data_IF_186937964982
#
_entry.id   IF_186937964982
#
_cell.length_a   1.000
_cell.length_b   1.000
_cell.length_c   1.000
_cell.angle_alpha   90.00
_cell.angle_beta   90.00
_cell.angle_gamma   90.00
#
_symmetry.space_group_name_H-M   'P 1'
#
loop_
_entity.id
_entity.type
_entity.pdbx_description
1 polymer ?
#
# COMPACT_ATOMS: atom_id res chain seq x y z
N UNK A 1 23.39 39.68 -8.79
CA UNK A 1 23.38 38.36 -8.65
C UNK A 1 21.62 37.73 -8.62
N UNK A 2 22.07 36.68 -9.64
CA UNK A 2 20.67 36.25 -10.05
C UNK A 2 20.77 34.89 -8.52
N UNK A 3 19.12 34.95 -8.36
CA UNK A 3 18.90 33.74 -7.64
C UNK A 3 18.73 32.49 -8.01
N UNK A 4 19.26 31.74 -7.66
CA UNK A 4 19.28 30.24 -8.18
C UNK A 4 17.73 29.66 -8.49
N UNK A 5 17.41 29.12 -9.08
CA UNK A 5 15.63 28.85 -9.20
C UNK A 5 15.43 27.21 -8.88
N UNK A 6 14.91 27.62 -7.84
CA UNK A 6 14.78 26.03 -6.71
C UNK A 6 14.01 25.15 -7.76
N UNK A 7 13.32 24.79 -8.83
CA UNK A 7 12.82 24.45 -9.48
C UNK A 7 13.47 23.13 -10.20
N UNK A 8 14.79 23.38 -10.38
CA UNK A 8 15.83 22.17 -10.46
C UNK A 8 16.59 21.10 -9.84
N UNK A 9 16.17 21.31 -8.35
CA UNK A 9 16.39 20.61 -7.48
C UNK A 9 15.21 19.70 -6.91
N UNK A 10 13.88 20.19 -7.41
CA UNK A 10 13.03 19.58 -7.51
C UNK A 10 12.73 17.97 -8.60
N UNK A 11 13.29 18.12 -9.68
CA UNK A 11 13.22 17.34 -10.78
C UNK A 11 14.25 16.22 -11.04
N UNK A 12 15.40 16.45 -10.36
CA UNK A 12 16.48 15.31 -9.97
C UNK A 12 16.18 14.10 -9.06
N UNK A 13 15.60 14.93 -7.94
CA UNK A 13 15.34 14.00 -6.56
C UNK A 13 13.94 13.27 -7.29
N UNK A 14 12.83 13.45 -8.41
CA UNK A 14 12.12 12.95 -8.65
C UNK A 14 12.17 11.44 -9.75
N UNK A 15 13.31 12.06 -10.43
CA UNK A 15 14.03 10.96 -11.62
C UNK A 15 14.72 10.06 -10.88
N UNK A 16 15.36 9.96 -9.85
CA UNK A 16 15.74 8.90 -9.23
C UNK A 16 14.43 8.62 -7.94
N UNK A 17 13.93 8.97 -7.80
CA UNK A 17 12.52 8.06 -7.28
C UNK A 17 12.18 7.29 -8.19
N UNK A 18 11.72 8.04 -9.33
CA UNK A 18 10.92 6.91 -10.46
C UNK A 18 12.14 5.75 -10.73
N UNK A 19 13.12 5.83 -11.15
CA UNK A 19 14.01 4.98 -11.89
C UNK A 19 14.30 3.77 -10.39
N UNK A 20 14.56 4.17 -9.58
CA UNK A 20 14.61 3.20 -8.46
C UNK A 20 12.78 2.49 -8.33
N UNK A 21 11.59 3.15 -7.97
CA UNK A 21 10.30 2.54 -7.88
C UNK A 21 10.36 1.90 -8.89
N UNK A 22 10.54 2.34 -10.11
CA UNK A 22 10.67 1.28 -11.48
C UNK A 22 11.42 -0.17 -11.27
N UNK A 23 12.55 0.15 -10.76
CA UNK A 23 13.63 -1.46 -11.07
C UNK A 23 13.00 -2.31 -9.62
N UNK A 24 12.44 -1.66 -8.35
CA UNK A 24 12.14 -2.46 -7.00
C UNK A 24 10.71 -3.00 -7.39
N UNK A 25 9.80 -2.09 -8.37
CA UNK A 25 8.24 -3.05 -8.59
C UNK A 25 8.80 -4.02 -10.05
N UNK A 26 10.27 -3.71 -11.03
CA UNK A 26 9.97 -4.67 -11.89
C UNK A 26 10.55 -5.86 -11.59
N UNK A 27 10.80 -6.27 -10.64
CA UNK A 27 11.50 -7.66 -9.76
C UNK A 27 10.93 -7.97 -9.15
N UNK A 28 9.61 -7.50 -8.19
CA UNK A 28 9.21 -7.73 -6.98
C UNK A 28 7.55 -8.49 -7.94
N UNK A 29 7.00 -7.27 -8.89
CA UNK A 29 5.46 -7.61 -9.52
C UNK A 29 5.70 -8.75 -10.30
N UNK A 30 6.80 -9.31 -11.34
CA UNK A 30 7.04 -10.71 -11.96
C UNK A 30 7.10 -11.75 -11.31
N UNK A 31 6.84 -11.88 -9.67
CA UNK A 31 7.31 -12.90 -8.86
C UNK A 31 5.71 -13.49 -8.65
N UNK A 32 5.62 -14.39 -8.84
CA UNK A 32 4.51 -15.29 -8.87
C UNK A 32 4.29 -16.29 -7.43
N UNK A 33 5.25 -15.71 -6.87
CA UNK A 33 5.18 -16.48 -5.27
C UNK A 33 4.32 -15.79 -4.26
N UNK A 34 3.62 -14.62 -4.45
CA UNK A 34 2.58 -13.49 -3.88
C UNK A 34 1.22 -13.34 -4.22
N UNK A 35 0.51 -13.45 -3.24
CA UNK A 35 -0.78 -13.43 -4.17
C UNK A 35 -0.82 -12.14 -3.85
N UNK A 36 -1.38 -11.51 -2.41
CA UNK A 36 -2.09 -10.06 -2.24
C UNK A 36 -0.45 -9.71 -1.20
N UNK A 37 -0.55 -8.59 -2.06
CA UNK A 37 0.96 -8.22 -1.02
C UNK A 37 0.99 -6.35 -1.04
N UNK A 38 1.72 -5.86 -0.16
CA UNK A 38 1.93 -4.50 -0.43
C UNK A 38 4.05 -3.79 -0.02
N UNK A 39 3.86 -3.28 -1.18
CA UNK A 39 5.82 -3.11 -1.12
C UNK A 39 5.11 -1.59 -0.64
N UNK A 40 6.36 -1.61 0.17
CA UNK A 40 6.91 -0.46 1.15
C UNK A 40 8.07 0.01 -0.08
N UNK A 41 8.36 1.35 -0.87
CA UNK A 41 9.47 1.74 -1.24
C UNK A 41 10.44 2.03 -0.26
N UNK A 42 10.05 3.15 0.78
CA UNK A 42 11.16 3.30 1.37
C UNK A 42 11.68 2.51 2.48
N UNK A 43 11.39 1.28 2.61
CA UNK A 43 12.18 0.48 3.60
C UNK A 43 12.42 -0.85 2.89
N UNK A 44 12.33 -0.81 1.34
CA UNK A 44 12.58 -1.90 0.14
C UNK A 44 11.81 -2.94 1.01
N UNK A 45 10.63 -3.21 1.80
CA UNK A 45 10.39 -4.17 2.30
C UNK A 45 9.13 -4.90 1.88
N UNK A 46 8.40 -6.00 1.46
CA UNK A 46 7.30 -6.97 1.29
C UNK A 46 6.53 -7.43 2.10
N UNK A 47 5.12 -7.24 2.67
CA UNK A 47 4.51 -7.15 3.40
C UNK A 47 3.31 -8.77 2.40
N UNK A 48 3.79 -9.45 2.58
CA UNK A 48 3.30 -11.05 2.28
C UNK A 48 2.16 -11.01 3.27
N UNK A 49 0.24 -11.15 2.71
CA UNK A 49 -0.50 -10.86 3.98
C UNK A 49 -0.97 -12.52 4.67
N UNK A 50 -0.56 -13.50 2.89
CA UNK A 50 -0.75 -14.78 3.70
C UNK A 50 -0.20 -15.40 4.14
N UNK A 51 1.36 -14.58 4.20
CA UNK A 51 2.54 -15.11 5.79
C UNK A 51 2.00 -14.05 7.08
N UNK A 52 2.11 -15.30 7.70
CA UNK A 52 1.46 -14.97 9.38
C UNK A 52 2.87 -13.86 9.88
N UNK A 53 3.52 -13.58 9.64
CA UNK A 53 4.71 -13.12 10.22
C UNK A 53 4.65 -11.59 9.55
N UNK A 54 4.25 -11.35 8.34
CA UNK A 54 4.50 -9.97 7.33
C UNK A 54 3.68 -9.22 7.43
N UNK A 55 2.53 -10.46 7.75
CA UNK A 55 0.53 -9.73 8.07
C UNK A 55 1.23 -9.06 10.00
N UNK A 56 2.02 -9.65 11.04
CA UNK A 56 1.59 -9.25 12.19
C UNK A 56 2.60 -8.21 12.12
N UNK A 57 3.51 -8.00 11.20
CA UNK A 57 5.04 -7.27 11.48
C UNK A 57 3.84 -5.67 10.64
N UNK A 58 3.26 -6.04 9.38
CA UNK A 58 2.20 -4.65 9.53
C UNK A 58 1.69 -4.04 10.21
N UNK A 59 0.96 -5.36 10.50
CA UNK A 59 -0.16 -4.76 11.66
C UNK A 59 0.36 -3.89 12.89
N UNK A 60 1.77 -4.54 13.21
CA UNK A 60 2.46 -3.88 14.50
C UNK A 60 3.47 -2.62 14.21
N UNK A 61 3.59 -2.10 12.96
CA UNK A 61 3.57 -0.83 12.50
C UNK A 61 2.60 0.33 12.20
N UNK A 62 1.74 -0.37 11.53
CA UNK A 62 0.69 0.58 11.52
C UNK A 62 -0.48 0.58 12.58
N UNK A 63 -0.93 -0.24 13.41
CA UNK A 63 -2.01 -0.33 13.97
C UNK A 63 -1.61 0.82 15.58
N UNK A 64 -2.69 1.75 15.44
CA UNK A 64 -2.40 2.70 16.71
C UNK A 64 -3.52 1.95 17.74
N UNK A 65 -3.36 2.14 18.79
CA UNK A 65 -4.03 1.92 19.73
C UNK A 65 -4.79 0.08 20.12
N UNK A 66 -4.00 -0.67 18.77
CA UNK A 66 -4.86 -2.14 18.50
C UNK A 66 -6.01 -2.44 17.80
N UNK A 67 -6.12 -0.59 17.10
CA UNK A 67 -7.18 -0.61 15.79
C UNK A 67 -7.23 -1.14 14.65
N UNK A 68 -7.99 -2.03 14.05
CA UNK A 68 -7.60 -2.73 12.98
C UNK A 68 -7.20 -2.10 11.75
N UNK A 69 -6.23 -1.98 11.02
CA UNK A 69 -5.69 -1.70 10.16
C UNK A 69 -5.89 -2.16 8.55
N UNK A 70 -6.64 -1.37 7.59
CA UNK A 70 -6.63 -1.53 6.53
C UNK A 70 -5.56 -1.24 5.25
N UNK A 71 -5.24 -1.73 4.47
CA UNK A 71 -4.64 -1.49 3.44
C UNK A 71 -5.58 -1.73 1.91
N UNK A 72 -5.79 -0.49 1.54
CA UNK A 72 -6.91 -0.54 0.24
C UNK A 72 -5.83 0.48 -0.82
N UNK A 73 -6.11 -0.22 -1.78
CA UNK A 73 -5.83 0.88 -3.16
C UNK A 73 -6.47 1.79 -3.56
N UNK A 74 -5.78 2.68 -3.96
CA UNK A 74 -6.19 4.28 -4.08
C UNK A 74 -6.44 4.41 -5.69
N UNK A 75 -5.38 4.07 -7.12
CA UNK A 75 -5.81 3.93 -8.40
C UNK A 75 -6.82 3.03 -8.78
N UNK A 76 -6.49 2.70 -9.99
CA UNK A 76 -7.81 2.34 -10.28
C UNK A 76 -7.91 0.91 -11.48
N UNK A 77 -6.73 0.09 -10.62
CA UNK A 77 -6.84 -1.48 -10.71
C UNK A 77 -6.40 -1.86 -12.58
N UNK A 78 -4.96 -1.17 -12.89
CA UNK A 78 -4.49 -1.45 -13.91
C UNK A 78 -3.63 -2.10 -13.63
N UNK A 79 -3.11 -2.79 -14.61
CA UNK A 79 -2.40 -4.03 -14.52
C UNK A 79 -0.93 -4.30 -14.96
N UNK A 80 -0.43 -2.58 -14.50
CA UNK A 80 1.16 -2.34 -14.80
C UNK A 80 1.20 -1.17 -13.83
N UNK A 81 2.86 -1.00 -14.06
CA UNK A 81 3.33 0.31 -13.53
C UNK A 81 2.72 1.24 -14.70
N UNK A 82 1.77 2.02 -14.21
CA UNK A 82 1.57 3.51 -15.01
C UNK A 82 2.30 4.21 -14.62
N UNK A 83 2.08 5.10 -15.64
CA UNK A 83 2.40 6.31 -15.32
C UNK A 83 1.59 7.05 -14.17
N UNK A 84 0.47 6.86 -14.22
CA UNK A 84 -0.30 6.81 -13.18
C UNK A 84 -0.22 6.82 -11.81
N UNK A 85 0.12 5.53 -11.17
CA UNK A 85 0.81 4.77 -10.36
C UNK A 85 2.16 5.55 -9.86
N UNK A 86 2.93 5.93 -11.04
CA UNK A 86 4.00 6.62 -10.37
C UNK A 86 3.66 8.47 -9.79
N UNK A 87 2.79 8.75 -10.70
CA UNK A 87 2.22 10.16 -10.57
C UNK A 87 1.68 10.23 -9.19
N UNK A 88 0.72 8.90 -8.88
CA UNK A 88 -0.03 9.20 -7.59
C UNK A 88 0.73 8.72 -6.49
N UNK A 89 1.67 8.34 -6.68
CA UNK A 89 2.90 7.91 -5.47
C UNK A 89 3.38 8.90 -5.04
N UNK A 90 3.83 9.34 -5.94
CA UNK A 90 4.38 10.73 -5.96
C UNK A 90 3.81 12.25 -5.33
N UNK A 91 2.68 12.45 -5.32
CA UNK A 91 1.66 13.10 -5.01
C UNK A 91 1.11 12.73 -3.65
N UNK A 92 0.85 11.81 -3.08
CA UNK A 92 0.62 11.35 -2.03
C UNK A 92 1.77 11.38 -0.90
N UNK A 93 2.98 10.90 -1.37
CA UNK A 93 4.24 11.14 -0.35
C UNK A 93 4.71 12.51 -0.47
N UNK A 94 4.34 13.35 -1.37
CA UNK A 94 4.72 14.84 -1.21
C UNK A 94 3.71 15.77 -0.30
N UNK A 95 2.62 14.85 -0.08
CA UNK A 95 1.47 15.48 0.90
C UNK A 95 1.40 14.85 2.31
N UNK A 96 2.67 13.88 2.49
CA UNK A 96 2.83 13.28 3.62
C UNK A 96 2.29 11.95 3.82
N UNK A 97 1.53 11.07 3.07
CA UNK A 97 0.05 10.17 3.64
C UNK A 97 0.99 9.12 3.47
N UNK A 98 2.31 9.07 2.99
CA UNK A 98 3.40 7.75 3.24
C UNK A 98 2.41 6.57 2.47
N UNK A 99 2.61 6.60 0.91
CA UNK A 99 1.94 5.40 0.21
C UNK A 99 2.80 4.32 -0.21
N UNK A 100 2.18 3.48 -0.36
CA UNK A 100 2.80 1.98 -0.65
C UNK A 100 2.51 1.72 -2.00
N UNK A 101 2.91 0.11 -2.34
CA UNK A 101 2.73 -0.49 -3.85
C UNK A 101 1.89 -1.71 -3.70
N UNK A 102 0.57 -1.64 -3.51
CA UNK A 102 -0.21 -2.95 -3.53
C UNK A 102 -0.22 -3.87 -4.54
N UNK A 103 -0.31 -5.05 -4.82
CA UNK A 103 -0.55 -6.60 -5.53
C UNK A 103 -1.93 -6.61 -5.17
N UNK A 104 -2.81 -7.05 -6.13
CA UNK A 104 -3.86 -7.30 -5.76
C UNK A 104 -4.61 -8.36 -7.14
N UNK A 105 -4.41 -9.38 -6.38
CA UNK A 105 -5.49 -10.85 -7.19
C UNK A 105 -7.21 -10.98 -7.35
N UNK A 106 -7.45 -10.63 -8.13
CA UNK A 106 -9.51 -10.45 -8.04
C UNK A 106 -9.06 -12.13 -8.64
N UNK A 107 -11.20 -12.47 -7.89
CA UNK A 107 -11.37 -13.72 -7.89
C UNK A 107 -11.58 -14.40 -8.96
N UNK A 108 -10.73 -13.74 -10.48
CA UNK A 108 -10.68 -14.45 -11.56
C UNK A 108 -9.36 -14.13 -12.31
N UNK A 109 -8.28 -14.35 -11.01
CA UNK A 109 -7.12 -14.85 -10.89
C UNK A 109 -6.33 -13.35 -11.83
N UNK A 110 -7.01 -12.14 -12.04
CA UNK A 110 -6.55 -10.80 -12.74
C UNK A 110 -5.54 -10.58 -11.53
N UNK A 111 -4.11 -10.12 -12.01
CA UNK A 111 -2.99 -9.54 -11.37
C UNK A 111 -3.76 -7.82 -11.30
N UNK A 112 -3.89 -6.78 -10.45
CA UNK A 112 -3.65 -5.49 -10.71
C UNK A 112 -2.83 -5.07 -9.70
N UNK A 113 -2.09 -4.16 -10.11
CA UNK A 113 -0.96 -2.72 -9.12
C UNK A 113 -1.36 -2.15 -8.86
N UNK A 114 -1.41 -1.12 -7.43
CA UNK A 114 -2.10 0.02 -7.38
C UNK A 114 -1.13 0.81 -6.20
N UNK A 115 -1.39 1.74 -5.98
CA UNK A 115 -0.57 2.77 -5.13
C UNK A 115 -1.74 2.18 -4.15
N UNK A 116 -1.27 1.63 -3.07
CA UNK A 116 -1.91 1.52 -1.65
C UNK A 116 -1.81 2.19 -0.54
N UNK A 117 -3.01 2.90 0.19
CA UNK A 117 -2.54 3.62 1.53
C UNK A 117 -2.89 2.45 3.03
N UNK A 118 -2.60 2.64 3.99
CA UNK A 118 -2.63 2.00 4.91
C UNK A 118 -3.73 2.94 6.15
N UNK A 119 -5.02 2.39 6.88
CA UNK A 119 -5.79 3.31 8.08
C UNK A 119 -5.60 2.79 9.01
N UNK A 120 -5.70 3.02 9.92
CA UNK A 120 -5.87 2.75 11.56
C UNK A 120 -6.59 3.39 12.46
N UNK A 121 -7.05 4.21 12.07
CA UNK A 121 -7.94 5.14 12.70
C UNK A 121 -8.96 4.73 13.37
N UNK A 122 -9.39 4.05 13.93
CA UNK A 122 -10.50 3.20 13.92
C UNK A 122 -11.60 3.57 13.40
N UNK A 123 -11.75 3.29 12.02
CA UNK A 123 -12.51 3.68 11.16
C UNK A 123 -13.19 1.90 10.98
N UNK A 124 -14.51 1.88 10.66
CA UNK A 124 -15.45 0.63 10.69
C UNK A 124 -15.08 0.58 8.75
N UNK A 125 -15.72 -1.34 8.81
CA UNK A 125 -15.50 -1.41 7.67
C UNK A 125 -17.05 -0.47 6.33
N UNK A 126 -17.75 0.24 7.20
CA UNK A 126 -18.60 0.39 6.28
C UNK A 126 -17.82 1.44 5.50
N UNK A 127 -17.02 2.47 6.30
CA UNK A 127 -16.00 3.77 5.78
C UNK A 127 -14.95 3.40 4.42
N UNK A 128 -14.59 1.82 5.27
CA UNK A 128 -13.50 1.67 3.96
C UNK A 128 -14.37 1.23 2.71
N UNK A 129 -15.90 0.46 2.90
CA UNK A 129 -16.62 0.54 1.80
C UNK A 129 -17.07 1.38 0.79
N UNK A 130 -17.25 2.89 1.48
CA UNK A 130 -16.79 4.10 0.83
C UNK A 130 -15.99 4.70 -0.12
N UNK A 131 -14.70 4.91 0.89
CA UNK A 131 -13.61 4.61 0.44
C UNK A 131 -13.24 3.97 -0.69
N UNK A 132 -13.45 2.54 -0.87
CA UNK A 132 -13.41 1.87 -2.19
C UNK A 132 -13.91 2.16 -3.36
N UNK A 133 -15.14 2.57 -2.84
CA UNK A 133 -16.30 2.65 -4.05
C UNK A 133 -15.63 4.01 -4.81
N UNK A 134 -15.24 4.89 -3.82
CA UNK A 134 -14.52 6.59 -4.33
C UNK A 134 -13.53 6.05 -5.10
N UNK A 135 -13.00 5.32 -5.08
CA UNK A 135 -11.78 4.80 -6.07
C UNK A 135 -11.63 3.38 -6.87
N UNK A 136 -12.99 2.90 -6.91
CA UNK A 136 -13.64 2.30 -7.82
C UNK A 136 -12.68 0.76 -7.65
N UNK A 137 -12.39 0.92 -6.33
CA UNK A 137 -11.63 -0.62 -5.94
C UNK A 137 -12.51 -1.49 -5.20
N UNK A 138 -12.34 -2.88 -5.31
CA UNK A 138 -12.99 -4.18 -5.23
C UNK A 138 -12.81 -4.43 -3.74
N UNK A 139 -12.04 -4.16 -2.87
CA UNK A 139 -11.69 -4.56 -1.85
C UNK A 139 -10.36 -4.47 -0.92
N UNK A 140 -10.56 -4.15 0.32
CA UNK A 140 -9.36 -4.00 1.23
C UNK A 140 -8.49 -5.06 1.81
N UNK A 141 -7.42 -4.98 2.18
CA UNK A 141 -7.19 -6.15 3.33
C UNK A 141 -7.37 -5.79 4.58
N UNK A 142 -8.10 -6.19 5.53
CA UNK A 142 -8.41 -5.87 6.95
C UNK A 142 -7.19 -6.94 7.64
N UNK A 143 -6.31 -6.02 8.59
CA UNK A 143 -5.40 -6.62 9.61
C UNK A 143 -6.07 -6.74 10.91
N UNK A 144 -6.43 -7.87 11.72
CA UNK A 144 -7.11 -7.35 13.18
C UNK A 144 -6.15 -8.16 14.24
N UNK A 145 -5.78 -7.69 15.29
CA UNK A 145 -4.58 -7.68 16.53
C UNK A 145 -5.58 -9.29 17.07
N UNK A 146 -4.92 -10.27 16.99
CA UNK A 146 -5.64 -11.36 18.06
C UNK A 146 -4.43 -11.32 19.63
N UNK A 147 -5.52 -10.95 20.40
CA UNK A 147 -4.99 -10.89 21.35
C UNK A 147 -5.17 -12.06 22.79
N UNK A 148 -3.82 -11.89 23.83
CA UNK A 148 -4.09 -12.69 25.03
C UNK A 148 -3.30 -12.14 25.76
N UNK A 149 -4.28 -12.05 26.98
CA UNK A 149 -4.12 -11.54 28.18
C UNK A 149 -3.08 -10.06 28.20
N UNK A 150 -4.22 -9.22 27.49
CA UNK A 150 -3.31 -8.07 26.51
C UNK A 150 -2.21 -7.95 25.76
N UNK A 151 -1.72 -8.99 25.20
CA UNK A 151 -0.77 -9.00 24.67
C UNK A 151 -0.84 -9.90 23.12
N UNK A 152 -0.65 -9.12 21.94
CA UNK A 152 -0.34 -9.52 20.50
C UNK A 152 -0.05 -10.56 20.53
N UNK A 153 -0.67 -11.53 20.27
CA UNK A 153 -0.23 -13.12 20.26
C UNK A 153 -0.15 -13.32 18.57
N UNK A 154 -1.15 -12.61 17.70
CA UNK A 154 -1.51 -13.00 16.03
C UNK A 154 -2.50 -11.88 15.31
N UNK A 155 -2.32 -12.28 14.15
CA UNK A 155 -3.21 -11.52 13.44
C UNK A 155 -4.10 -12.08 12.49
N UNK A 156 -5.23 -11.53 12.75
CA UNK A 156 -6.48 -12.33 11.62
C UNK A 156 -6.90 -11.50 10.32
N UNK A 157 -6.20 -12.14 9.06
CA UNK A 157 -6.42 -11.50 8.01
C UNK A 157 -7.22 -11.64 7.55
N UNK A 158 -8.78 -10.32 6.75
CA UNK A 158 -9.76 -10.27 6.27
C UNK A 158 -9.69 -9.91 4.94
N UNK A 159 -10.81 -10.20 4.26
CA UNK A 159 -11.30 -8.78 3.32
C UNK A 159 -12.47 -7.97 3.73
N UNK A 160 -12.66 -6.72 3.60
CA UNK A 160 -13.82 -6.32 3.15
C UNK A 160 -14.42 -5.68 1.38
N UNK A 161 -15.01 -6.20 1.02
CA UNK A 161 -15.19 -5.56 -0.22
C UNK A 161 -16.62 -4.75 0.00
N UNK A 162 -16.08 -4.52 -1.45
CA UNK A 162 -17.19 -3.03 -1.82
C UNK A 162 -18.88 -3.44 -1.57
#
# INVERSE_FOLDING_TARGET
>A
MAVPDESEKGSEGLEIDIVRMTSILRDVLKSDTYRDFTLDLVENKIWDFDNHHDALDAFKKHSKNGQAVYFYAVTNGDSGISHEIISTYIKLDKIGLRPYIGRWVDDKGRVFIDVSLAVDEGIGDEKIRDILTMHRQKRAIKLTGIYKKGNIVGVGVDNVDR
#
